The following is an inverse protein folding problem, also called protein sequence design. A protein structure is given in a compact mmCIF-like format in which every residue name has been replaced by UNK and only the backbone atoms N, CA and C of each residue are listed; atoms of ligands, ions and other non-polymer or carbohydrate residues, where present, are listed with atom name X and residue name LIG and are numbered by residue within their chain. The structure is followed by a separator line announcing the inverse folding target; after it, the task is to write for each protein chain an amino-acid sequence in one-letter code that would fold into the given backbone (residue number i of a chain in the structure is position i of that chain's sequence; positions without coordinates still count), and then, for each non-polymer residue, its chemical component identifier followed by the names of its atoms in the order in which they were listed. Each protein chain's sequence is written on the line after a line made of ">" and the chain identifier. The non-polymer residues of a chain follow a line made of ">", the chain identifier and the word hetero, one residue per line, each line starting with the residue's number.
data_IF_235190304477
#
_entry.id   IF_235190304477
#
_cell.length_a   1.000
_cell.length_b   1.000
_cell.length_c   1.000
_cell.angle_alpha   90.00
_cell.angle_beta   90.00
_cell.angle_gamma   90.00
#
_symmetry.space_group_name_H-M   'P 1'
#
loop_
_entity.id
_entity.type
_entity.pdbx_description
1 polymer ?
#
# COMPACT_ATOMS: atom_id res chain seq x y z
N UNK A 1 -14.64 -17.45 -1.63
CA UNK A 1 -13.67 -16.66 -1.49
C UNK A 1 -14.53 -15.21 -2.31
N UNK A 2 -15.15 -15.29 -3.48
CA UNK A 2 -15.84 -14.04 -4.25
C UNK A 2 -16.43 -13.43 -3.55
N UNK A 3 -17.77 -13.91 -2.09
CA UNK A 3 -18.65 -13.44 -1.63
C UNK A 3 -17.55 -12.42 -0.52
N UNK A 4 -16.64 -13.08 0.24
CA UNK A 4 -15.88 -12.31 1.02
C UNK A 4 -15.30 -10.82 0.35
N UNK A 5 -14.61 -11.19 -1.07
CA UNK A 5 -14.25 -10.24 -0.99
C UNK A 5 -15.52 -8.67 -1.93
N UNK A 6 -16.33 -9.18 -2.57
CA UNK A 6 -17.77 -8.48 -2.57
C UNK A 6 -17.99 -7.96 -1.53
N UNK A 7 -18.04 -8.52 0.12
CA UNK A 7 -17.87 -7.96 0.99
C UNK A 7 -17.35 -7.04 1.46
N UNK A 8 -16.06 -6.84 1.14
CA UNK A 8 -14.94 -6.28 1.94
C UNK A 8 -15.29 -4.81 0.87
N UNK A 9 -15.52 -5.19 -0.58
CA UNK A 9 -15.77 -3.88 -1.84
C UNK A 9 -17.07 -3.16 -1.14
N UNK A 10 -18.23 -4.02 -0.96
CA UNK A 10 -19.35 -3.16 -0.27
C UNK A 10 -19.11 -2.71 0.62
N UNK A 11 -18.80 -3.06 1.75
CA UNK A 11 -18.64 -2.48 2.79
C UNK A 11 -17.62 -0.96 2.86
N UNK A 12 -16.77 -0.71 1.78
CA UNK A 12 -15.88 0.39 1.43
C UNK A 12 -16.47 1.17 0.29
N UNK A 13 -17.22 0.33 -0.40
CA UNK A 13 -17.79 1.18 -2.03
C UNK A 13 -17.70 2.85 -1.62
N UNK A 14 -18.50 2.87 -1.18
CA UNK A 14 -18.65 4.76 -0.38
C UNK A 14 -17.29 5.81 -0.05
N UNK A 15 -16.32 5.25 0.77
CA UNK A 15 -14.67 5.85 0.93
C UNK A 15 -14.21 5.39 0.03
N UNK A 16 -14.01 4.14 -1.01
CA UNK A 16 -12.90 3.90 -1.86
C UNK A 16 -13.50 4.99 -2.94
N UNK A 17 -15.01 5.18 -3.40
CA UNK A 17 -14.92 6.20 -4.47
C UNK A 17 -14.90 7.72 -3.76
N UNK A 18 -15.01 8.22 -2.45
CA UNK A 18 -14.21 9.31 -1.83
C UNK A 18 -12.64 9.17 -2.44
N UNK A 19 -12.06 8.26 -1.91
CA UNK A 19 -10.60 7.77 -1.98
C UNK A 19 -10.08 8.25 -3.23
N UNK A 20 -10.64 7.66 -4.13
CA UNK A 20 -10.49 7.68 -5.75
C UNK A 20 -10.40 8.78 -6.21
N UNK A 21 -11.66 9.35 -6.12
CA UNK A 21 -11.28 10.77 -6.21
C UNK A 21 -10.56 12.23 -5.97
N UNK A 22 -10.21 11.81 -4.56
CA UNK A 22 -8.88 12.41 -3.98
C UNK A 22 -7.88 12.00 -3.98
N UNK A 23 -7.90 10.76 -4.21
CA UNK A 23 -6.29 10.01 -4.92
C UNK A 23 -5.96 10.66 -6.20
N UNK A 24 -6.94 10.98 -7.32
CA UNK A 24 -6.74 10.97 -8.60
C UNK A 24 -6.23 12.45 -8.73
N UNK A 25 -6.53 13.85 -7.84
CA UNK A 25 -6.29 14.69 -7.72
C UNK A 25 -5.30 15.17 -7.41
N UNK A 26 -4.57 14.60 -6.47
CA UNK A 26 -3.30 14.24 -5.58
C UNK A 26 -2.47 13.63 -6.48
N UNK A 27 -2.68 12.57 -7.21
CA UNK A 27 -1.92 11.83 -8.44
C UNK A 27 -0.93 12.91 -9.40
N UNK A 28 -2.35 13.52 -9.81
CA UNK A 28 -2.36 15.10 -11.24
C UNK A 28 -1.28 16.12 -10.61
N UNK A 29 -1.35 16.32 -9.43
CA UNK A 29 -1.06 17.53 -8.29
C UNK A 29 0.68 16.95 -8.81
N UNK A 30 0.73 15.96 -7.95
CA UNK A 30 1.95 15.58 -7.86
C UNK A 30 2.99 15.33 -8.97
N UNK A 31 2.23 14.47 -9.76
CA UNK A 31 2.50 14.70 -11.02
C UNK A 31 3.40 15.95 -11.94
N UNK A 32 3.07 16.99 -11.50
CA UNK A 32 3.79 18.31 -12.11
C UNK A 32 4.63 18.69 -11.11
N UNK A 33 4.51 18.34 -9.86
CA UNK A 33 5.74 19.03 -8.96
C UNK A 33 7.05 18.07 -8.36
N UNK A 34 6.33 16.95 -8.20
CA UNK A 34 6.88 15.78 -7.22
C UNK A 34 6.15 14.40 -8.51
N UNK A 35 6.81 14.35 -9.67
CA UNK A 35 6.48 13.42 -10.41
C UNK A 35 6.82 11.76 -9.87
N UNK A 36 7.93 11.84 -9.08
CA UNK A 36 8.52 10.09 -8.56
C UNK A 36 7.25 10.08 -6.99
N UNK A 37 6.53 10.78 -6.98
CA UNK A 37 5.41 10.73 -5.83
C UNK A 37 4.11 10.20 -6.08
N UNK A 38 3.94 10.50 -7.32
CA UNK A 38 2.56 10.47 -8.04
C UNK A 38 1.70 9.36 -8.11
N UNK A 39 2.63 7.88 -8.44
CA UNK A 39 2.24 6.49 -8.43
C UNK A 39 1.84 6.49 -6.91
N UNK A 40 2.42 6.38 -5.90
CA UNK A 40 2.48 6.72 -4.45
C UNK A 40 1.45 6.93 -4.01
N UNK A 41 1.00 8.37 -4.11
CA UNK A 41 -0.12 8.69 -3.47
C UNK A 41 -1.39 8.61 -3.73
N UNK A 42 -1.90 7.83 -5.38
CA UNK A 42 -2.60 7.03 -5.78
C UNK A 42 -3.01 5.44 -5.12
N UNK A 43 -2.00 5.12 -4.70
CA UNK A 43 -2.16 3.94 -3.94
C UNK A 43 -2.29 4.24 -2.87
N UNK A 44 -1.47 5.00 -1.87
CA UNK A 44 -1.90 5.31 -0.26
C UNK A 44 -3.16 5.50 -0.33
N UNK A 45 -4.34 6.39 -1.30
CA UNK A 45 -4.82 6.54 -0.86
C UNK A 45 -6.18 5.44 -1.40
N UNK A 46 -5.76 4.79 -2.02
CA UNK A 46 -6.65 3.85 -2.24
C UNK A 46 -6.69 2.58 -1.16
N UNK A 47 -5.55 2.57 -0.66
CA UNK A 47 -5.52 1.48 0.27
C UNK A 47 -6.59 1.76 2.01
N UNK A 48 -6.17 3.61 2.23
CA UNK A 48 -7.15 3.92 3.40
C UNK A 48 -8.47 3.35 3.77
N UNK A 49 -9.14 3.28 2.66
CA UNK A 49 -10.65 2.72 2.84
C UNK A 49 -10.69 1.31 3.27
N UNK A 50 -9.49 0.84 3.36
CA UNK A 50 -9.52 -0.98 3.51
C UNK A 50 -8.93 -0.84 4.61
N UNK A 51 -7.80 -0.65 5.67
CA UNK A 51 -7.78 -0.25 6.70
C UNK A 51 -8.68 0.06 7.67
N UNK A 52 -9.60 1.46 6.97
CA UNK A 52 -10.47 1.71 7.97
C UNK A 52 -11.93 1.04 7.78
N UNK A 53 -11.64 -0.02 6.94
CA UNK A 53 -13.22 -1.44 6.81
C UNK A 53 -12.76 -2.10 7.74
N UNK A 54 -10.91 -2.83 7.81
CA UNK A 54 -10.60 -3.68 8.92
C UNK A 54 -10.69 -3.61 10.04
N UNK A 55 -10.65 -2.14 10.91
CA UNK A 55 -11.04 -1.46 12.05
C UNK A 55 -12.34 -1.87 12.42
N UNK A 56 -13.68 -1.28 11.21
CA UNK A 56 -15.12 -1.25 11.64
C UNK A 56 -15.11 -2.57 12.00
N UNK A 57 -14.76 -3.31 11.02
CA UNK A 57 -14.96 -5.02 10.95
C UNK A 57 -15.01 -6.00 12.38
N UNK A 58 -13.51 -4.90 12.93
CA UNK A 58 -12.69 -5.71 14.39
C UNK A 58 -13.48 -5.21 15.31
N UNK A 59 -14.11 -4.07 15.27
CA UNK A 59 -14.93 -3.02 16.10
C UNK A 59 -16.49 -3.90 16.11
N UNK A 60 -16.75 -3.88 15.68
CA UNK A 60 -18.70 -4.59 14.89
C UNK A 60 -18.50 -6.20 15.14
N UNK A 61 -17.35 -7.12 15.83
CA UNK A 61 -17.57 -8.38 16.17
C UNK A 61 -17.45 -8.93 14.55
N UNK A 62 -17.29 -8.78 13.51
CA UNK A 62 -17.32 -9.47 12.19
C UNK A 62 -16.61 -10.61 12.20
N UNK A 63 -15.58 -10.39 13.11
CA UNK A 63 -14.83 -11.47 12.72
C UNK A 63 -15.07 -12.93 13.57
N UNK A 64 -15.87 -12.43 14.54
CA UNK A 64 -17.01 -13.52 15.35
C UNK A 64 -17.77 -14.74 14.44
N UNK A 65 -18.62 -13.56 13.38
CA UNK A 65 -19.44 -14.47 12.64
C UNK A 65 -18.95 -15.22 11.67
N UNK A 66 -17.30 -14.47 10.78
CA UNK A 66 -16.52 -15.09 10.06
C UNK A 66 -15.96 -16.78 10.20
N UNK A 67 -15.78 -16.76 11.76
CA UNK A 67 -15.34 -18.02 11.82
C UNK A 67 -16.59 -18.99 12.11
N UNK A 68 -17.74 -18.61 12.37
CA UNK A 68 -18.88 -19.40 12.27
C UNK A 68 -19.93 -19.42 10.72
N UNK A 69 -19.21 -19.03 9.43
CA UNK A 69 -19.05 -19.56 8.15
C UNK A 69 -18.86 -20.63 7.83
N UNK A 70 -19.49 -21.43 6.76
CA UNK A 70 -18.71 -22.71 5.89
C UNK A 70 -17.64 -22.33 5.68
N UNK A 71 -16.96 -21.14 5.54
CA UNK A 71 -16.30 -20.95 5.00
C UNK A 71 -14.83 -20.98 5.86
N UNK A 72 -13.50 -21.81 5.50
CA UNK A 72 -12.57 -21.79 6.39
C UNK A 72 -12.26 -20.54 6.84
N UNK A 73 -11.42 -20.14 8.20
CA UNK A 73 -11.11 -19.03 8.57
C UNK A 73 -9.49 -18.08 7.41
N UNK A 74 -8.80 -19.09 7.09
CA UNK A 74 -7.70 -18.52 5.88
C UNK A 74 -8.82 -18.18 4.76
N UNK A 75 -9.91 -18.30 4.14
CA UNK A 75 -10.43 -17.82 3.17
C UNK A 75 -10.83 -16.46 3.45
N UNK A 76 -10.80 -15.62 4.36
CA UNK A 76 -11.31 -14.24 4.94
C UNK A 76 -9.97 -13.32 4.58
N UNK A 77 -8.43 -13.82 5.33
CA UNK A 77 -7.29 -13.73 5.32
C UNK A 77 -6.73 -13.32 3.76
N UNK A 78 -7.10 -14.48 3.35
CA UNK A 78 -6.49 -14.36 1.44
C UNK A 78 -7.70 -13.42 0.84
N UNK A 79 -8.92 -13.24 0.97
CA UNK A 79 -9.54 -12.16 0.39
C UNK A 79 -9.21 -10.65 0.51
N UNK A 80 -9.16 -10.35 1.82
CA UNK A 80 -8.32 -9.33 2.42
C UNK A 80 -6.83 -9.42 1.50
N UNK A 81 -6.44 -10.08 1.68
CA UNK A 81 -4.75 -9.64 0.76
C UNK A 81 -4.78 -9.79 -0.55
N UNK A 82 -5.87 -10.31 -1.05
CA UNK A 82 -6.09 -10.41 -2.69
C UNK A 82 -6.91 -9.10 -3.45
N UNK A 83 -7.92 -8.30 -2.21
CA UNK A 83 -8.82 -7.12 -2.36
C UNK A 83 -7.49 -5.62 -2.04
N UNK A 84 -6.58 -5.94 -1.34
CA UNK A 84 -5.36 -5.07 -1.21
C UNK A 84 -4.92 -5.06 -2.65
N UNK A 85 -4.23 -6.00 -2.97
CA UNK A 85 -3.34 -6.36 -3.86
C UNK A 85 -3.78 -5.78 -5.03
N UNK A 86 -5.46 -6.13 -5.34
CA UNK A 86 -6.31 -5.39 -6.58
C UNK A 86 -6.08 -4.32 -6.45
N UNK A 87 -6.36 -3.56 -5.34
CA UNK A 87 -5.94 -1.77 -4.92
C UNK A 87 -4.79 -1.50 -5.58
N UNK A 88 -3.58 -1.86 -5.11
CA UNK A 88 -2.38 -1.91 -5.44
C UNK A 88 -2.17 -1.69 -6.91
N UNK A 89 -2.66 -2.58 -7.74
CA UNK A 89 -2.42 -2.71 -9.13
C UNK A 89 -3.25 -1.53 -9.72
N UNK A 90 -4.04 -1.12 -9.17
CA UNK A 90 -5.13 -0.62 -10.20
C UNK A 90 -4.79 1.18 -9.18
N UNK A 91 -4.26 1.41 -8.35
CA UNK A 91 -3.25 2.25 -8.34
C UNK A 91 -2.19 2.25 -8.96
N UNK A 92 -1.06 1.67 -9.54
CA UNK A 92 -0.05 1.69 -9.92
C UNK A 92 -1.06 2.18 -11.57
N UNK A 93 -1.57 1.67 -11.89
CA UNK A 93 -2.32 1.32 -13.29
C UNK A 93 -2.84 3.07 -13.59
N UNK A 94 -3.40 3.45 -13.21
CA UNK A 94 -3.63 5.01 -13.42
C UNK A 94 -2.56 5.73 -13.08
N UNK A 95 -1.55 5.74 -11.44
CA UNK A 95 -0.51 6.62 -11.38
C UNK A 95 0.37 6.57 -12.24
N UNK A 96 0.88 5.33 -12.85
CA UNK A 96 1.76 5.28 -14.20
C UNK A 96 1.49 6.15 -15.47
N UNK A 97 -0.11 5.96 -15.75
CA UNK A 97 -0.71 6.24 -17.03
C UNK A 97 -0.67 8.02 -16.66
N UNK A 98 -1.12 8.63 -15.47
CA UNK A 98 -1.30 9.99 -15.34
C UNK A 98 0.42 10.20 -15.39
N UNK A 99 1.26 9.90 -14.60
CA UNK A 99 2.69 9.91 -14.69
C UNK A 99 3.29 10.45 -16.28
N UNK A 100 3.30 8.97 -16.87
CA UNK A 100 3.51 9.47 -18.22
C UNK A 100 3.23 10.15 -19.15
N UNK A 101 1.56 10.45 -18.46
CA UNK A 101 1.14 11.87 -19.65
C UNK A 101 1.65 13.17 -19.38
N UNK A 102 2.14 13.54 -18.24
CA UNK A 102 2.78 14.73 -17.85
C UNK A 102 4.13 14.70 -18.27
N UNK A 103 5.01 13.68 -17.87
CA UNK A 103 6.13 13.99 -17.72
C UNK A 103 7.19 13.23 -19.33
N UNK A 104 6.10 12.17 -19.64
CA UNK A 104 6.43 12.27 -20.87
C UNK A 104 7.80 11.06 -21.18
N UNK A 105 8.44 10.79 -20.02
CA UNK A 105 9.32 9.90 -19.24
C UNK A 105 9.50 8.64 -18.44
N UNK A 106 9.34 7.36 -19.38
CA UNK A 106 9.12 6.50 -18.83
C UNK A 106 10.36 6.13 -17.69
N UNK A 107 11.28 6.72 -17.71
CA UNK A 107 12.61 6.43 -16.33
C UNK A 107 11.97 7.02 -15.07
N UNK A 108 11.13 7.98 -15.27
CA UNK A 108 10.62 9.11 -13.97
C UNK A 108 9.43 7.98 -13.64
N UNK A 109 8.48 7.49 -14.41
CA UNK A 109 7.63 7.17 -14.48
C UNK A 109 7.64 5.57 -13.70
N UNK A 110 8.71 4.60 -14.02
CA UNK A 110 9.04 3.55 -13.35
C UNK A 110 9.86 3.82 -12.08
N UNK A 111 10.47 4.55 -12.39
CA UNK A 111 10.85 5.23 -10.76
C UNK A 111 9.51 5.44 -9.45
N UNK A 112 8.86 6.51 -10.26
CA UNK A 112 7.72 6.25 -9.85
C UNK A 112 6.51 5.25 -8.77
N UNK A 113 6.76 4.34 -10.24
CA UNK A 113 6.34 3.00 -9.43
C UNK A 113 6.64 1.94 -8.69
N UNK A 114 7.99 2.08 -8.55
CA UNK A 114 8.76 1.43 -8.04
C UNK A 114 8.86 2.03 -6.32
N UNK A 115 8.72 3.26 -6.30
CA UNK A 115 8.34 4.11 -5.03
C UNK A 115 6.41 3.68 -4.45
N UNK A 116 6.04 3.68 -5.22
CA UNK A 116 4.55 3.38 -4.71
C UNK A 116 4.23 1.72 -4.09
N UNK A 117 5.02 1.01 -5.20
CA UNK A 117 5.41 -0.52 -4.88
C UNK A 117 5.45 -0.82 -3.31
N UNK A 118 6.77 -0.13 -2.91
CA UNK A 118 7.61 -0.32 -2.22
C UNK A 118 6.76 0.20 -0.60
N UNK A 119 6.26 1.53 -0.78
CA UNK A 119 4.96 2.20 -0.21
C UNK A 119 3.79 1.40 0.32
N UNK A 120 3.24 1.12 -0.56
CA UNK A 120 2.24 0.52 -0.53
C UNK A 120 2.40 -0.85 -0.23
N UNK A 121 2.96 -1.82 -0.74
CA UNK A 121 3.37 -3.33 0.08
C UNK A 121 3.60 -3.06 1.62
N UNK A 122 4.49 -1.95 2.11
CA UNK A 122 5.17 -1.87 3.74
C UNK A 122 4.10 -1.60 4.29
N UNK A 123 3.05 -0.80 4.21
CA UNK A 123 1.63 -0.56 4.73
C UNK A 123 0.35 -2.04 4.91
N UNK A 124 0.86 -2.74 4.44
CA UNK A 124 0.62 -4.29 4.73
C UNK A 124 0.67 -4.98 6.02
N UNK A 125 1.97 -4.55 6.70
CA UNK A 125 1.81 -4.68 7.59
C UNK A 125 0.97 -4.38 9.16
N UNK A 126 -0.17 -3.34 8.54
CA UNK A 126 -1.78 -3.55 9.48
C UNK A 126 -2.21 -4.53 9.66
N UNK A 127 -2.23 -5.39 8.52
CA UNK A 127 -2.83 -6.53 8.67
C UNK A 127 -2.69 -7.65 9.87
N UNK A 128 -1.33 -8.02 9.91
CA UNK A 128 -1.05 -8.80 10.98
C UNK A 128 -1.28 -8.15 12.52
N UNK A 129 -0.85 -6.75 12.87
CA UNK A 129 -0.55 -6.45 13.73
C UNK A 129 -2.31 -6.15 14.28
N UNK A 130 -3.20 -5.58 13.44
CA UNK A 130 -4.96 -5.16 13.18
C UNK A 130 -5.49 -6.73 13.85
N UNK A 131 -4.58 -8.07 13.17
CA UNK A 131 -5.19 -9.27 13.71
C UNK A 131 -4.94 -9.73 15.51
N UNK A 132 -3.82 -9.09 15.34
CA UNK A 132 -2.63 -9.38 16.60
C UNK A 132 -3.57 -8.63 18.02
N UNK A 133 -3.25 -7.22 17.94
CA UNK A 133 -3.02 -6.51 19.09
C UNK A 133 -5.18 -6.25 19.36
N UNK A 134 -5.98 -6.71 18.59
CA UNK A 134 -7.45 -5.89 18.78
C UNK A 134 -7.44 -4.62 17.81
N UNK A 135 -8.84 -4.34 17.89
CA UNK A 135 -9.49 -3.07 17.39
C UNK A 135 -9.22 -1.72 18.48
N UNK A 136 -8.72 -2.16 19.63
CA UNK A 136 -8.88 -1.06 20.95
C UNK A 136 -7.81 -0.14 20.65
N UNK A 137 -6.33 -0.47 19.49
CA UNK A 137 -5.25 -0.26 19.41
C UNK A 137 -5.00 0.16 17.86
N UNK A 138 -6.35 0.47 17.30
CA UNK A 138 -6.44 0.70 16.23
C UNK A 138 -5.35 1.79 15.29
N UNK A 139 -5.58 3.06 15.91
CA UNK A 139 -5.03 3.92 15.57
C UNK A 139 -3.43 3.98 15.79
N UNK A 140 -3.13 3.18 17.21
CA UNK A 140 -1.62 3.34 17.47
C UNK A 140 -1.08 2.13 16.17
N UNK A 141 -1.77 1.39 16.31
CA UNK A 141 -1.53 0.72 14.62
C UNK A 141 -1.26 0.92 13.66
N UNK A 142 -2.10 1.81 12.74
CA UNK A 142 -2.11 2.43 11.68
C UNK A 142 -1.02 3.62 11.78
N UNK A 143 -0.80 4.26 13.12
CA UNK A 143 0.23 5.24 13.43
C UNK A 143 1.69 4.47 12.65
N UNK A 144 1.84 3.56 14.04
CA UNK A 144 3.05 2.65 13.98
C UNK A 144 3.33 2.23 12.64
N UNK A 145 2.39 1.78 11.58
CA UNK A 145 2.76 0.91 10.27
C UNK A 145 3.03 1.94 9.19
N UNK A 146 2.34 3.21 9.46
CA UNK A 146 2.57 4.60 8.87
C UNK A 146 3.92 5.23 9.02
N UNK A 147 4.73 5.02 10.54
CA UNK A 147 6.10 5.65 10.82
C UNK A 147 7.06 4.82 10.27
N UNK A 148 6.50 3.30 10.10
CA UNK A 148 7.80 2.10 9.58
C UNK A 148 7.64 2.71 8.16
N UNK A 149 6.69 2.40 7.53
CA UNK A 149 6.61 2.77 5.79
C UNK A 149 7.65 4.29 5.48
N UNK A 150 7.22 4.98 6.60
CA UNK A 150 7.92 6.53 5.93
C UNK A 150 9.20 6.34 6.52
N UNK A 151 9.28 5.73 7.73
CA UNK A 151 11.02 5.62 8.08
C UNK A 151 11.90 4.85 7.08
N UNK A 152 11.05 3.36 6.53
CA UNK A 152 11.83 3.38 5.06
C UNK A 152 11.78 3.80 3.75
N UNK A 153 10.83 4.48 3.69
CA UNK A 153 10.94 5.59 3.01
C UNK A 153 12.35 6.27 2.60
N UNK A 154 12.18 7.46 3.62
CA UNK A 154 13.48 7.87 4.28
C UNK A 154 15.17 7.60 4.13
N UNK A 155 14.87 6.29 4.46
CA UNK A 155 16.15 5.87 4.86
C UNK A 155 16.60 5.70 3.65
N UNK A 156 15.72 5.14 2.20
CA UNK A 156 16.54 4.79 1.17
C UNK A 156 16.66 5.73 0.30
N UNK A 157 15.86 6.97 1.03
CA UNK A 157 15.96 8.57 0.15
C UNK A 157 17.18 9.46 0.33
N UNK A 158 17.14 9.27 1.78
CA UNK A 158 18.52 10.06 1.83
C UNK A 158 19.66 9.42 2.26
N UNK A 159 19.61 7.92 2.19
CA UNK A 159 20.84 7.05 1.83
C UNK A 159 21.64 6.55 0.40
N UNK A 160 20.85 6.45 -0.24
CA UNK A 160 20.40 6.02 -1.98
C UNK A 160 20.20 7.29 -2.72
N UNK A 161 19.33 8.27 -2.56
CA UNK A 161 18.89 8.68 -3.59
C UNK A 161 19.85 10.35 -3.64
N UNK A 162 19.93 10.74 -2.42
CA UNK A 162 19.98 12.18 -2.04
C UNK A 162 21.61 12.53 -2.29
N UNK A 163 22.67 11.40 -2.11
CA UNK A 163 23.80 11.72 -2.39
C UNK A 163 24.14 11.70 -4.15
N UNK A 164 23.13 10.84 -4.62
CA UNK A 164 23.63 10.80 -5.98
C UNK A 164 22.44 12.03 -6.93
N UNK A 165 21.44 13.22 -6.02
CA UNK A 165 20.73 14.31 -6.36
C UNK A 165 21.64 15.52 -6.20
N UNK A 166 22.30 15.32 -5.35
CA UNK A 166 23.65 16.10 -4.90
C UNK A 166 24.22 16.24 -6.18
N UNK A 167 25.27 15.45 -6.77
CA UNK A 167 25.96 15.00 -7.77
C UNK A 167 25.26 15.38 -9.37
N UNK A 168 23.98 14.98 -9.80
CA UNK A 168 23.39 14.71 -10.63
C UNK A 168 22.74 16.68 -11.19
N UNK A 169 22.73 16.92 -9.87
CA UNK A 169 21.98 18.50 -9.95
C UNK A 169 20.80 18.63 -10.92
N UNK A 170 19.77 17.55 -11.36
CA UNK A 170 18.60 18.22 -11.90
C UNK A 170 17.36 16.29 -11.85
N UNK A 171 16.66 16.51 -10.96
CA UNK A 171 15.85 15.49 -10.84
C UNK A 171 15.67 14.48 -11.95
N UNK A 172 15.21 14.75 -13.03
CA UNK A 172 15.23 14.24 -14.08
C UNK A 172 16.24 13.33 -14.66
N UNK A 173 17.81 13.74 -14.32
CA UNK A 173 19.18 13.05 -14.90
C UNK A 173 19.35 11.73 -13.47
N UNK A 174 18.55 12.03 -12.81
CA UNK A 174 18.52 10.62 -11.56
C UNK A 174 17.90 9.42 -11.98
N UNK A 175 16.54 9.29 -12.34
CA UNK A 175 15.51 8.68 -12.72
C UNK A 175 16.21 7.50 -13.46
N UNK A 176 17.09 8.36 -14.89
CA UNK A 176 17.88 7.80 -15.56
C UNK A 176 19.32 6.92 -15.22
N UNK A 177 19.50 7.41 -13.71
CA UNK A 177 20.52 6.88 -13.23
C UNK A 177 20.70 5.37 -12.63
N UNK A 178 21.36 4.64 -13.24
CA UNK A 178 21.49 2.77 -13.00
C UNK A 178 21.58 3.01 -11.76
N UNK A 179 22.22 3.18 -11.03
CA UNK A 179 22.33 3.03 -9.13
C UNK A 179 21.04 3.36 -8.40
N UNK A 180 20.24 4.93 -8.76
CA UNK A 180 18.83 4.83 -8.49
C UNK A 180 18.00 3.80 -8.90
N UNK A 181 17.76 3.55 -9.79
CA UNK A 181 16.86 2.31 -10.36
C UNK A 181 17.10 1.30 -9.54
N UNK A 182 18.24 0.85 -9.57
CA UNK A 182 18.92 -0.49 -8.52
C UNK A 182 18.12 0.07 -6.75
N UNK A 183 18.56 1.17 -6.15
CA UNK A 183 18.05 1.54 -5.19
C UNK A 183 16.64 1.21 -5.20
N UNK A 184 15.93 1.98 -6.15
CA UNK A 184 14.16 1.98 -6.46
C UNK A 184 13.57 0.86 -6.12
N UNK A 185 14.27 -0.03 -6.92
CA UNK A 185 13.82 -1.71 -7.30
C UNK A 185 13.68 -2.61 -6.05
N UNK A 186 15.50 -2.52 -5.31
CA UNK A 186 15.16 -2.73 -4.38
C UNK A 186 14.69 -2.74 -3.25
N UNK A 187 14.10 -1.47 -3.01
CA UNK A 187 13.01 -0.52 -1.70
C UNK A 187 11.45 -1.47 -2.57
N UNK A 188 11.23 -1.22 -3.89
CA UNK A 188 10.01 -2.09 -4.15
C UNK A 188 9.71 -3.61 -3.66
N UNK A 189 11.40 -4.54 -4.00
CA UNK A 189 11.59 -5.65 -3.84
C UNK A 189 11.38 -6.06 -1.85
N UNK A 190 11.79 -5.14 -1.17
CA UNK A 190 11.63 -5.04 0.35
C UNK A 190 10.12 -5.32 0.79
N UNK A 191 9.94 -3.88 0.02
CA UNK A 191 8.00 -3.61 0.46
C UNK A 191 7.48 -5.28 0.05
N UNK A 192 7.56 -5.42 -1.33
CA UNK A 192 6.96 -6.74 -1.88
C UNK A 192 7.27 -7.77 -0.50
N UNK A 193 8.39 -8.21 -0.55
CA UNK A 193 8.80 -9.56 0.63
C UNK A 193 8.04 -8.85 1.98
N UNK A 194 7.87 -7.45 2.24
CA UNK A 194 7.19 -7.35 3.61
C UNK A 194 5.57 -7.71 3.20
N UNK A 195 5.07 -7.28 2.40
CA UNK A 195 3.95 -7.82 1.79
C UNK A 195 3.29 -9.41 1.49
N UNK A 196 4.25 -10.08 1.33
CA UNK A 196 4.17 -11.39 1.66
C UNK A 196 4.46 -12.28 3.18
N UNK A 197 5.93 -11.34 3.68
CA UNK A 197 5.67 -11.77 4.91
C UNK A 197 4.64 -11.36 6.17
N UNK A 198 3.73 -10.39 5.33
CA UNK A 198 2.97 -10.01 6.29
C UNK A 198 1.57 -10.94 5.82
N UNK A 199 1.35 -11.16 4.97
CA UNK A 199 -0.14 -12.21 4.36
C UNK A 199 0.73 -13.65 5.29
N UNK A 200 1.68 -14.34 5.52
CA UNK A 200 1.97 -15.62 6.40
C UNK A 200 1.66 -15.12 7.94
N UNK A 201 2.02 -14.04 8.36
CA UNK A 201 2.17 -13.98 9.40
C UNK A 201 0.21 -13.63 9.87
N UNK A 202 -0.40 -12.88 9.06
CA UNK A 202 -1.97 -12.69 9.08
C UNK A 202 -2.40 -13.86 9.19
N UNK A 203 -2.06 -15.35 8.40
CA UNK A 203 -2.99 -16.37 8.40
C UNK A 203 -2.24 -17.07 9.45
N UNK A 204 -0.99 -17.08 9.85
CA UNK A 204 -0.57 -17.68 11.85
C UNK A 204 -1.23 -17.36 12.57
N UNK A 205 -1.23 -16.30 12.58
CA UNK A 205 -2.12 -15.21 14.09
C UNK A 205 -3.48 -15.43 13.50
N UNK A 206 -4.05 -15.60 12.78
CA UNK A 206 -5.54 -15.80 12.57
C UNK A 206 -6.77 -17.36 12.85
N UNK A 207 -5.14 -17.97 12.27
CA UNK A 207 -5.48 -19.40 12.57
C UNK A 207 -5.64 -19.82 14.14
N UNK A 208 -4.52 -19.00 15.14
CA UNK A 208 -4.39 -19.38 16.38
C UNK A 208 -5.05 -18.45 17.12
N UNK A 209 -5.91 -17.39 16.99
CA UNK A 209 -6.81 -16.58 17.60
C UNK A 209 -7.96 -17.75 18.34
N UNK A 210 -8.59 -17.33 19.60
CA UNK A 210 -9.26 -17.95 20.03
C UNK A 210 -10.05 -16.49 19.84
N UNK A 211 -11.75 -17.40 18.99
CA UNK A 211 -12.73 -16.19 18.49
C UNK A 211 -13.96 -17.35 18.67
#
# INVERSE_FOLDING_TARGET
>A
MKGLILSSFYASKKPLITYLIIGLILSIVFAFFSPMMCCFMLMVMLLSPVADNLKREKDSKWMYYVSTLPTHRNTYVKAYFAFYGLLILLGLMIGAIICLIVTQDIMVTLFSAFIGIGMACTYALIFPLTFKFGPENSNVIMLTTAVVAVALFLSMWFFAIMPILVQAGSMSKIASNPLVLVATGSYALLGFIIFVISYFSSLSIFKKQEL
#
